data_IF_388450284386
#
_entry.id   IF_388450284386
#
_cell.length_a   1.000
_cell.length_b   1.000
_cell.length_c   1.000
_cell.angle_alpha   90.00
_cell.angle_beta   90.00
_cell.angle_gamma   90.00
#
_symmetry.space_group_name_H-M   'P 1'
#
loop_
_entity.id
_entity.type
_entity.pdbx_description
1 polymer ?
#
# COMPACT_ATOMS: atom_id res chain seq x y z
N UNK A 1 20.01 -30.01 -2.88
CA UNK A 1 18.85 -29.79 -2.19
C UNK A 1 19.07 -28.45 -1.63
N UNK A 2 18.36 -27.71 -1.99
CA UNK A 2 18.27 -26.57 -0.95
C UNK A 2 17.51 -25.62 -0.24
N UNK A 3 18.23 -25.74 0.95
CA UNK A 3 17.70 -26.23 2.33
C UNK A 3 17.07 -24.49 3.14
N UNK A 4 17.70 -23.48 2.30
CA UNK A 4 17.96 -22.26 2.81
C UNK A 4 16.49 -21.15 2.34
N UNK A 5 15.53 -22.10 1.22
CA UNK A 5 14.39 -21.11 0.67
C UNK A 5 13.65 -20.43 1.72
N UNK A 6 13.26 -21.04 2.79
CA UNK A 6 11.89 -20.53 3.37
C UNK A 6 12.45 -19.71 4.73
N UNK A 7 13.59 -18.82 4.99
CA UNK A 7 13.90 -18.14 5.91
C UNK A 7 13.19 -16.11 5.73
N UNK A 8 12.74 -16.05 4.15
CA UNK A 8 13.24 -14.70 3.87
C UNK A 8 11.28 -14.17 3.51
N UNK A 9 10.70 -15.35 3.31
CA UNK A 9 9.02 -15.44 2.76
C UNK A 9 8.42 -14.39 3.71
N UNK A 10 8.14 -13.23 3.02
CA UNK A 10 7.25 -12.26 3.50
C UNK A 10 5.76 -13.17 4.47
N UNK A 11 5.59 -12.87 6.01
CA UNK A 11 4.68 -13.32 6.29
C UNK A 11 2.85 -13.24 5.89
N UNK A 12 3.27 -11.73 5.00
CA UNK A 12 1.46 -11.21 4.92
C UNK A 12 1.73 -10.39 3.65
N UNK A 13 0.92 -10.43 2.51
CA UNK A 13 0.87 -9.15 1.59
C UNK A 13 -0.18 -8.36 1.60
N UNK A 14 0.05 -7.32 1.21
CA UNK A 14 -0.64 -5.74 1.94
C UNK A 14 -1.51 -5.51 0.66
N UNK A 15 -2.43 -5.29 -0.15
CA UNK A 15 -2.96 -5.07 -1.08
C UNK A 15 -4.29 -4.03 -0.80
N UNK A 16 -4.38 -2.75 -1.62
CA UNK A 16 -5.44 -1.92 -1.36
C UNK A 16 -5.70 -1.34 -2.48
N UNK A 17 -7.42 -1.81 -2.55
CA UNK A 17 -8.47 -1.55 -3.23
C UNK A 17 -9.44 -0.56 -2.92
N UNK A 18 -9.37 0.01 -4.16
CA UNK A 18 -10.33 1.00 -3.83
C UNK A 18 -12.28 0.57 -3.96
N UNK A 19 -12.94 1.65 -3.64
CA UNK A 19 -14.64 0.99 -3.35
C UNK A 19 -14.82 0.60 -4.76
N UNK A 20 -14.51 1.64 -5.64
CA UNK A 20 -15.00 1.84 -6.92
C UNK A 20 -13.82 1.81 -8.26
N UNK A 21 -13.32 0.63 -7.38
CA UNK A 21 -11.91 0.18 -8.53
C UNK A 21 -12.12 -0.33 -10.03
N UNK A 22 -13.41 -0.77 -10.36
CA UNK A 22 -13.82 -1.65 -11.29
C UNK A 22 -15.04 -0.36 -12.36
N UNK A 23 -15.00 0.81 -11.78
CA UNK A 23 -15.39 1.80 -12.86
C UNK A 23 -15.17 3.29 -12.31
N UNK A 24 -13.61 3.44 -11.59
CA UNK A 24 -13.06 4.51 -11.36
C UNK A 24 -12.00 4.68 -12.97
N UNK A 25 -12.12 5.73 -13.67
CA UNK A 25 -11.32 6.39 -14.53
C UNK A 25 -10.14 6.43 -14.40
N UNK A 26 -9.20 6.48 -15.21
CA UNK A 26 -7.52 5.85 -15.27
C UNK A 26 -7.17 6.78 -16.29
N UNK A 27 -5.86 7.06 -15.65
CA UNK A 27 -4.97 7.71 -16.67
C UNK A 27 -3.34 7.14 -17.16
N UNK A 28 -2.77 7.41 -18.06
CA UNK A 28 -1.41 7.39 -18.55
C UNK A 28 -0.71 7.98 -17.87
N UNK A 29 0.22 7.70 -17.43
CA UNK A 29 1.60 8.25 -17.00
C UNK A 29 2.52 7.55 -17.23
N UNK A 30 3.73 8.43 -18.27
CA UNK A 30 4.89 7.89 -18.38
C UNK A 30 6.32 8.41 -16.81
N UNK A 31 6.04 7.35 -16.72
CA UNK A 31 7.61 6.73 -15.73
C UNK A 31 8.84 7.22 -16.37
N UNK A 32 9.91 7.71 -15.20
CA UNK A 32 11.19 8.38 -15.48
C UNK A 32 11.88 7.38 -16.34
N UNK A 33 11.50 5.78 -16.79
CA UNK A 33 12.42 4.79 -17.00
C UNK A 33 11.87 5.05 -18.34
N UNK A 34 10.80 6.06 -18.92
CA UNK A 34 9.89 5.37 -20.08
C UNK A 34 9.21 4.40 -20.36
N UNK A 35 8.40 3.84 -19.37
CA UNK A 35 7.26 3.11 -19.30
C UNK A 35 6.40 3.73 -19.20
N UNK A 36 5.46 3.52 -19.75
CA UNK A 36 3.64 3.66 -19.62
C UNK A 36 3.04 3.27 -18.73
N UNK A 37 2.27 3.69 -17.49
CA UNK A 37 1.56 2.86 -16.01
C UNK A 37 -0.02 3.49 -16.57
N UNK A 38 -0.82 2.54 -16.27
CA UNK A 38 -2.01 3.02 -15.85
C UNK A 38 -2.43 3.07 -14.46
N UNK A 39 -2.78 4.23 -14.14
CA UNK A 39 -3.49 4.83 -12.25
C UNK A 39 -4.83 5.04 -12.77
N UNK A 40 -5.25 5.03 -11.45
CA UNK A 40 -6.71 5.37 -11.32
C UNK A 40 -6.76 6.97 -11.46
N UNK A 41 -7.43 8.01 -11.40
CA UNK A 41 -7.63 9.19 -11.54
C UNK A 41 -8.40 9.59 -10.43
N UNK A 42 -7.90 10.51 -10.09
CA UNK A 42 -8.98 11.71 -9.12
C UNK A 42 -8.28 12.96 -9.18
N UNK A 43 -9.83 13.79 -8.82
CA UNK A 43 -9.79 15.08 -8.81
C UNK A 43 -9.86 15.71 -7.19
N UNK A 44 -9.33 17.29 -7.39
CA UNK A 44 -9.67 17.83 -6.25
C UNK A 44 -11.02 17.50 -5.66
N UNK A 45 -10.99 17.62 -4.36
CA UNK A 45 -12.88 17.66 -3.78
C UNK A 45 -13.17 15.54 -3.44
N UNK A 46 -12.27 15.29 -4.27
CA UNK A 46 -13.09 13.72 -4.38
C UNK A 46 -12.41 12.81 -3.03
N UNK A 47 -13.72 12.06 -2.94
CA UNK A 47 -13.02 10.93 -1.84
C UNK A 47 -12.24 9.81 -2.40
N UNK A 48 -10.97 9.98 -2.10
CA UNK A 48 -10.09 8.38 -1.74
C UNK A 48 -10.50 7.39 -0.46
N UNK A 49 -11.53 6.13 -1.03
CA UNK A 49 -11.72 5.78 -0.35
C UNK A 49 -11.83 3.64 -0.30
N UNK A 50 -11.34 3.01 0.52
CA UNK A 50 -10.84 1.44 -0.23
C UNK A 50 -11.28 0.84 1.29
N UNK A 51 -10.41 -0.47 1.14
CA UNK A 51 -10.26 -1.20 1.96
C UNK A 51 -8.58 -1.73 1.84
N UNK A 52 -7.92 -2.22 3.14
CA UNK A 52 -6.71 -3.02 2.95
C UNK A 52 -7.00 -4.26 3.60
N UNK A 53 -6.26 -5.09 2.53
CA UNK A 53 -6.69 -6.23 2.48
C UNK A 53 -5.13 -6.70 3.07
N UNK A 54 -5.01 -7.95 4.04
CA UNK A 54 -3.46 -8.07 4.59
C UNK A 54 -4.07 -10.12 4.51
N UNK A 55 -2.98 -10.17 3.64
CA UNK A 55 -3.19 -11.92 3.04
C UNK A 55 -2.32 -12.31 3.94
N UNK A 56 -2.42 -13.47 4.61
CA UNK A 56 -1.45 -14.24 5.06
C UNK A 56 -0.79 -15.25 4.04
N UNK A 57 0.96 -15.53 3.67
CA UNK A 57 0.86 -16.23 3.10
C UNK A 57 1.38 -17.67 3.44
N UNK A 58 1.63 -17.98 4.98
CA UNK A 58 1.59 -19.42 5.87
C UNK A 58 0.50 -19.43 6.25
N UNK A 59 -0.36 -20.15 6.45
CA UNK A 59 -0.95 -21.02 7.48
C UNK A 59 -0.81 -21.13 8.56
N UNK A 60 -1.03 -20.88 9.68
CA UNK A 60 -1.12 -20.47 11.27
C UNK A 60 0.02 -19.69 11.28
N UNK A 61 0.47 -18.85 11.09
CA UNK A 61 1.70 -18.13 11.08
C UNK A 61 0.63 -16.88 11.71
N UNK A 62 1.74 -16.15 13.04
CA UNK A 62 1.07 -14.66 13.40
C UNK A 62 2.30 -13.59 13.14
N UNK A 63 1.29 -12.67 12.77
CA UNK A 63 1.87 -11.32 13.04
C UNK A 63 2.12 -10.31 13.75
N UNK A 64 3.22 -9.79 14.50
CA UNK A 64 2.98 -8.83 15.56
C UNK A 64 3.12 -7.70 14.95
N UNK A 65 2.42 -6.21 15.12
CA UNK A 65 2.41 -5.14 15.04
C UNK A 65 2.17 -3.89 15.53
N UNK A 66 3.30 -2.66 15.32
CA UNK A 66 2.95 -1.73 16.13
C UNK A 66 1.52 -1.07 15.92
N UNK A 67 0.74 -1.27 15.37
CA UNK A 67 -0.71 -0.18 14.89
C UNK A 67 -0.04 -0.66 13.18
N UNK A 68 -1.20 -0.35 12.83
CA UNK A 68 -1.48 -0.25 11.32
C UNK A 68 -2.21 0.79 10.79
N UNK A 69 -1.57 1.44 9.54
CA UNK A 69 -2.48 3.11 9.23
C UNK A 69 -1.58 2.85 8.07
N UNK A 70 -2.88 3.83 7.19
CA UNK A 70 -2.76 4.11 5.86
C UNK A 70 -2.60 5.60 5.58
N UNK A 71 -2.31 6.01 4.98
CA UNK A 71 -1.61 7.41 4.73
C UNK A 71 -1.75 7.68 3.17
N UNK A 72 -2.66 8.71 2.54
CA UNK A 72 -2.76 9.44 1.66
C UNK A 72 -1.51 10.71 1.43
N UNK A 73 -1.26 10.59 0.80
CA UNK A 73 0.50 11.76 0.70
C UNK A 73 0.40 12.18 -0.58
N UNK A 74 0.49 13.55 -1.11
CA UNK A 74 1.20 14.02 -1.60
C UNK A 74 2.07 14.37 -1.92
N UNK A 75 3.74 14.53 -2.53
CA UNK A 75 4.12 15.09 -2.28
C UNK A 75 5.39 15.78 -3.73
N UNK A 76 6.02 16.95 -3.47
CA UNK A 76 7.42 17.11 -4.76
C UNK A 76 8.70 16.66 -4.26
N UNK A 77 8.99 15.64 -5.11
CA UNK A 77 10.38 15.27 -5.33
C UNK A 77 11.40 15.87 -6.17
N UNK A 78 12.36 16.38 -5.42
CA UNK A 78 13.17 17.05 -6.72
C UNK A 78 14.67 16.32 -6.77
N UNK A 79 14.97 16.17 -7.90
CA UNK A 79 15.92 14.99 -8.75
C UNK A 79 17.23 15.76 -7.90
N UNK A 80 17.61 17.16 -7.99
CA UNK A 80 18.60 17.45 -7.39
C UNK A 80 18.93 17.37 -5.67
N UNK A 81 18.05 16.91 -5.11
CA UNK A 81 17.73 16.60 -3.61
C UNK A 81 16.76 15.29 -3.21
N UNK A 82 17.06 14.19 -3.38
CA UNK A 82 16.35 12.95 -3.13
C UNK A 82 15.96 12.71 -1.84
N UNK A 83 16.72 13.18 -0.99
CA UNK A 83 16.59 13.25 0.80
C UNK A 83 15.32 14.48 1.01
N UNK A 84 15.12 15.35 0.14
CA UNK A 84 14.35 16.29 0.34
C UNK A 84 13.00 15.92 0.26
N UNK A 85 12.39 15.45 0.49
CA UNK A 85 10.40 15.16 -0.10
C UNK A 85 9.54 16.36 0.81
N UNK A 86 8.83 16.95 -0.35
CA UNK A 86 7.99 18.10 0.41
C UNK A 86 6.65 17.56 -0.23
N UNK A 87 6.17 17.29 1.39
CA UNK A 87 4.59 17.00 1.76
C UNK A 87 3.55 18.34 1.40
N UNK A 88 3.00 18.20 0.69
CA UNK A 88 1.66 19.25 0.32
C UNK A 88 0.42 18.81 0.84
N UNK A 89 0.19 17.66 0.97
CA UNK A 89 -1.07 16.60 1.64
C UNK A 89 -0.13 15.46 2.54
N UNK A 90 -1.07 15.51 3.69
CA UNK A 90 -0.83 14.04 4.63
C UNK A 90 -1.87 13.83 5.13
N UNK A 91 -2.45 12.57 4.79
CA UNK A 91 -4.01 12.13 5.88
C UNK A 91 -3.60 10.96 6.31
N UNK A 92 -3.36 10.68 7.40
CA UNK A 92 -3.38 9.32 8.49
C UNK A 92 -4.80 9.14 8.77
N UNK A 93 -4.32 7.55 8.51
CA UNK A 93 -5.97 7.06 8.91
C UNK A 93 -5.52 5.65 9.84
N UNK A 94 -5.46 5.74 11.30
CA UNK A 94 -5.29 4.46 11.90
C UNK A 94 -6.36 3.35 11.94
N UNK A 95 -6.15 2.23 10.69
CA UNK A 95 -6.58 1.54 11.02
C UNK A 95 -6.58 -0.01 12.33
N UNK A 96 -5.63 -0.64 12.77
CA UNK A 96 -5.51 -1.21 14.02
C UNK A 96 -4.30 -0.31 14.74
N UNK A 97 -5.06 -0.68 16.28
CA UNK A 97 -3.77 -0.17 17.02
C UNK A 97 -2.69 -1.67 17.49
N UNK A 98 -1.58 -1.41 18.16
CA UNK A 98 -0.75 -2.31 18.34
C UNK A 98 -1.56 -3.70 18.96
N UNK A 99 -0.70 -4.56 18.24
CA UNK A 99 -1.45 -6.09 18.46
C UNK A 99 -0.95 -7.39 17.54
N UNK A 100 -2.07 -8.51 17.34
CA UNK A 100 -1.34 -9.63 16.74
C UNK A 100 -2.69 -9.77 15.51
N UNK A 101 -1.93 -10.29 14.14
CA UNK A 101 -2.87 -10.74 13.38
C UNK A 101 -2.56 -12.06 13.25
N UNK A 102 -3.56 -12.55 13.44
CA UNK A 102 -3.42 -14.07 12.90
C UNK A 102 -4.84 -14.51 11.85
N UNK A 103 -4.12 -15.53 10.78
CA UNK A 103 -5.29 -16.21 10.09
C UNK A 103 -6.89 -16.66 10.50
N UNK A 104 -8.29 -15.77 10.13
CA UNK A 104 -9.00 -16.53 10.89
C UNK A 104 -9.70 -17.36 9.83
N UNK A 105 -9.43 -18.81 10.27
CA UNK A 105 -10.49 -19.65 9.30
C UNK A 105 -11.81 -19.38 9.48
N UNK A 106 -12.32 -18.64 8.16
CA UNK A 106 -13.95 -19.14 8.11
C UNK A 106 -14.34 -19.82 6.54
#
# INVERSE_FOLDING_TARGET
MSFLGGLFTPVCDINIVLNDADTRKTAEIKSEDGKIEKHYLFYDGESATGKVNLTFKQLGKRLEHKGIRIEFVGQIELFSDKSNRHEFVNLVKELALPGELTQTNL
#
